data_IF_328310298493
#
_entry.id   IF_328310298493
#
_cell.length_a   1.000
_cell.length_b   1.000
_cell.length_c   1.000
_cell.angle_alpha   90.00
_cell.angle_beta   90.00
_cell.angle_gamma   90.00
#
_symmetry.space_group_name_H-M   'P 1'
#
loop_
_entity.id
_entity.type
_entity.pdbx_description
1 polymer ?
#
# COMPACT_ATOMS: atom_id res chain seq x y z
N UNK A 1 -7.84 10.30 13.76
CA UNK A 1 -7.66 10.91 12.65
C UNK A 1 -6.68 10.39 12.30
N UNK A 2 -6.57 9.63 10.84
CA UNK A 2 -5.47 9.25 9.70
C UNK A 2 -4.93 10.47 8.85
N UNK A 3 -3.50 10.28 8.96
CA UNK A 3 -2.88 11.61 7.93
C UNK A 3 -2.52 10.63 6.74
N UNK A 4 -2.68 9.22 6.76
CA UNK A 4 -1.67 8.79 5.50
C UNK A 4 -2.32 7.51 5.28
N UNK A 5 -2.70 6.86 3.88
CA UNK A 5 -3.43 6.00 2.79
C UNK A 5 -2.87 4.58 3.91
N UNK A 6 -1.88 4.03 4.00
CA UNK A 6 -1.88 2.80 4.84
C UNK A 6 -2.49 2.94 6.17
N UNK A 7 -2.24 3.93 7.11
CA UNK A 7 -2.81 4.26 8.11
C UNK A 7 -4.28 4.48 8.11
N UNK A 8 -4.74 4.81 6.92
CA UNK A 8 -6.30 4.84 6.56
C UNK A 8 -6.91 2.95 6.65
N UNK A 9 -6.62 2.38 5.77
CA UNK A 9 -7.06 1.07 6.07
C UNK A 9 -6.65 0.33 7.23
N UNK A 10 -5.75 0.66 7.82
CA UNK A 10 -5.39 -0.43 9.25
C UNK A 10 -6.71 0.33 10.23
N UNK A 11 -6.75 2.08 10.18
CA UNK A 11 -7.71 2.40 10.96
C UNK A 11 -9.30 1.98 10.60
N UNK A 12 -9.70 2.13 9.45
CA UNK A 12 -10.96 1.19 8.63
C UNK A 12 -11.40 -0.36 9.19
N UNK A 13 -10.21 -0.97 9.10
CA UNK A 13 -10.01 -2.69 9.51
C UNK A 13 -10.17 -2.48 11.10
N UNK A 14 -10.10 -1.92 11.77
CA UNK A 14 -9.64 -2.02 13.29
C UNK A 14 -11.19 -1.29 14.07
N UNK A 15 -11.44 0.11 13.40
CA UNK A 15 -12.34 0.88 14.34
C UNK A 15 -13.60 0.76 13.50
N UNK A 16 -15.02 1.08 14.20
CA UNK A 16 -16.37 1.89 13.73
C UNK A 16 -15.89 2.97 12.71
N UNK A 17 -16.77 3.32 11.66
CA UNK A 17 -16.63 4.58 11.12
C UNK A 17 -16.99 5.40 12.11
N UNK A 18 -17.67 5.42 13.30
CA UNK A 18 -18.14 6.34 13.83
C UNK A 18 -16.73 7.03 15.15
N UNK A 19 -15.89 6.13 15.04
CA UNK A 19 -14.70 6.71 15.80
C UNK A 19 -13.66 7.37 15.16
N UNK A 20 -13.76 6.85 13.79
CA UNK A 20 -12.90 8.04 12.71
C UNK A 20 -13.21 9.50 12.77
N UNK A 21 -12.39 10.32 12.90
CA UNK A 21 -12.82 11.71 12.78
C UNK A 21 -12.56 12.15 11.30
N UNK A 22 -11.53 11.30 10.68
CA UNK A 22 -11.00 11.52 8.90
C UNK A 22 -9.98 10.55 8.51
N UNK A 23 -10.33 10.31 7.01
CA UNK A 23 -9.14 9.78 6.59
C UNK A 23 -8.56 10.39 5.48
N UNK A 24 -7.22 10.09 5.20
CA UNK A 24 -7.35 10.78 3.31
C UNK A 24 -7.84 10.83 2.39
N UNK A 25 -7.79 12.04 1.49
CA UNK A 25 -9.14 12.00 0.46
C UNK A 25 -8.25 10.82 -0.69
N UNK A 26 -6.86 10.60 -0.48
CA UNK A 26 -6.38 9.12 -1.21
C UNK A 26 -7.78 8.06 -0.57
N UNK A 27 -7.84 7.81 0.53
CA UNK A 27 -9.35 6.57 0.65
C UNK A 27 -10.56 6.88 -0.12
N UNK A 28 -10.84 7.80 -0.84
CA UNK A 28 -12.06 8.41 -1.48
C UNK A 28 -11.44 8.64 -2.95
N UNK A 29 -10.46 7.13 -3.53
CA UNK A 29 -10.12 7.26 -4.67
C UNK A 29 -10.87 6.07 -5.59
N UNK A 30 -11.01 5.93 -6.50
CA UNK A 30 -11.78 4.95 -7.39
C UNK A 30 -11.28 3.64 -6.95
N UNK A 31 -9.69 3.28 -7.09
CA UNK A 31 -9.54 2.49 -6.61
C UNK A 31 -9.80 1.53 -5.10
N UNK A 32 -8.97 3.16 -4.34
CA UNK A 32 -8.88 2.67 -2.85
C UNK A 32 -10.95 2.20 -2.44
N UNK A 33 -11.78 3.05 -3.07
CA UNK A 33 -13.21 2.61 -2.87
C UNK A 33 -13.82 0.97 -3.25
N UNK A 34 -12.80 0.76 -4.09
CA UNK A 34 -13.09 -0.94 -4.71
C UNK A 34 -13.03 -1.84 -3.18
N UNK A 35 -11.90 -1.70 -2.46
CA UNK A 35 -11.03 -2.26 -1.16
C UNK A 35 -12.15 -1.88 0.11
N UNK A 36 -12.77 -0.65 0.04
CA UNK A 36 -12.89 0.39 1.12
C UNK A 36 -13.91 1.20 0.99
N UNK A 37 -14.78 0.42 0.72
CA UNK A 37 -16.04 1.40 0.40
C UNK A 37 -16.73 1.84 1.44
N UNK A 38 -16.44 1.62 2.52
CA UNK A 38 -16.95 2.24 4.13
C UNK A 38 -16.01 4.00 3.95
N UNK A 39 -14.98 4.11 3.48
CA UNK A 39 -14.44 5.07 3.17
C UNK A 39 -15.60 6.60 2.69
N UNK A 40 -16.29 6.28 2.07
CA UNK A 40 -17.04 6.90 1.12
C UNK A 40 -18.23 7.81 2.32
N UNK A 41 -18.15 7.02 3.55
CA UNK A 41 -19.02 7.70 5.06
C UNK A 41 -18.12 8.46 5.72
N UNK A 42 -17.10 8.45 6.00
CA UNK A 42 -15.68 9.32 6.33
C UNK A 42 -15.44 10.32 6.05
N UNK A 43 -14.79 11.81 7.05
CA UNK A 43 -14.84 12.65 6.30
C UNK A 43 -13.34 12.21 6.21
N UNK A 44 -13.17 13.32 4.91
CA UNK A 44 -11.93 13.28 4.29
C UNK A 44 -10.82 14.52 5.16
N UNK A 45 -9.66 14.66 5.04
CA UNK A 45 -8.63 15.20 5.30
C UNK A 45 -7.32 15.48 4.04
N UNK A 46 -6.68 16.55 4.19
CA UNK A 46 -5.70 17.04 2.78
C UNK A 46 -4.44 16.98 4.07
N UNK A 47 -3.61 16.41 4.82
CA UNK A 47 -2.93 16.44 5.68
C UNK A 47 -2.49 17.82 6.09
N UNK A 48 -3.42 18.52 6.47
CA UNK A 48 -3.19 19.97 6.69
C UNK A 48 -3.19 20.02 8.12
N UNK A 49 -2.17 21.03 8.86
CA UNK A 49 -2.18 21.06 9.94
C UNK A 49 -3.83 21.94 10.92
N UNK A 50 -4.14 23.07 9.77
CA UNK A 50 -5.35 23.69 10.38
C UNK A 50 -6.76 22.88 10.15
N UNK A 51 -6.70 21.44 9.23
CA UNK A 51 -7.71 20.45 9.38
C UNK A 51 -7.69 20.05 10.87
N UNK A 52 -6.40 19.14 11.58
CA UNK A 52 -5.94 18.41 12.16
C UNK A 52 -6.32 19.78 13.32
N UNK A 53 -5.88 20.62 13.84
CA UNK A 53 -6.56 21.98 14.62
C UNK A 53 -8.10 22.20 14.37
N UNK A 54 -8.92 22.07 13.36
CA UNK A 54 -10.47 21.68 13.21
C UNK A 54 -11.00 20.71 14.26
N UNK A 55 -10.59 19.43 13.75
CA UNK A 55 -10.98 18.78 13.96
C UNK A 55 -10.91 18.10 15.41
N UNK A 56 -9.69 18.63 16.25
CA UNK A 56 -9.68 18.43 17.46
C UNK A 56 -9.52 16.76 17.76
N UNK A 57 -8.59 16.25 17.61
CA UNK A 57 -9.01 14.05 16.90
C UNK A 57 -8.25 14.13 18.46
N UNK A 58 -8.14 13.26 19.31
CA UNK A 58 -7.63 12.63 20.64
C UNK A 58 -6.44 12.04 20.20
N UNK A 59 -7.06 11.04 19.03
CA UNK A 59 -5.17 10.29 18.52
C UNK A 59 -5.09 10.31 16.53
N UNK A 60 -3.99 11.20 16.39
CA UNK A 60 -3.61 11.15 14.70
C UNK A 60 -2.72 10.07 14.87
N UNK A 61 -3.28 9.16 14.17
CA UNK A 61 -1.77 8.43 12.74
C UNK A 61 -1.08 8.92 11.28
N UNK A 62 0.22 8.85 11.60
CA UNK A 62 0.81 9.78 10.90
C UNK A 62 2.00 8.69 10.48
N UNK A 63 3.27 8.82 9.55
CA UNK A 63 4.09 8.30 9.25
C UNK A 63 5.44 8.64 9.70
N UNK A 64 6.18 8.19 9.14
CA UNK A 64 7.90 8.89 9.42
C UNK A 64 8.43 9.65 7.83
N UNK A 65 7.60 9.84 7.52
CA UNK A 65 8.05 10.56 5.86
C UNK A 65 6.98 12.42 6.65
N UNK A 66 6.58 12.36 7.66
CA UNK A 66 5.97 13.49 8.34
C UNK A 66 7.15 14.62 8.63
N UNK A 67 7.07 15.60 7.85
CA UNK A 67 7.83 16.74 8.17
C UNK A 67 7.92 17.36 9.64
N UNK A 68 9.14 17.81 9.72
CA UNK A 68 9.32 18.28 11.28
C UNK A 68 8.55 19.30 11.75
N UNK A 69 8.34 20.27 10.87
CA UNK A 69 7.58 21.47 10.99
C UNK A 69 5.75 20.96 11.35
N UNK A 70 5.29 20.00 10.39
CA UNK A 70 4.18 19.22 10.86
C UNK A 70 4.38 18.30 11.77
N UNK A 71 5.00 17.76 12.84
CA UNK A 71 5.34 16.90 13.27
C UNK A 71 5.03 17.62 15.05
N UNK A 72 5.99 18.99 15.03
CA UNK A 72 5.47 19.83 16.18
C UNK A 72 4.12 20.60 16.07
N UNK A 73 3.57 20.89 14.68
CA UNK A 73 1.95 21.56 14.82
C UNK A 73 1.46 20.22 15.40
N UNK A 74 1.18 18.54 14.89
CA UNK A 74 0.88 17.87 15.46
C UNK A 74 0.76 17.53 16.95
N UNK A 75 2.10 17.66 17.57
CA UNK A 75 2.59 17.67 18.86
C UNK A 75 1.84 18.92 20.06
N UNK A 76 1.56 20.23 19.33
CA UNK A 76 1.16 21.45 20.00
C UNK A 76 -0.42 20.83 19.85
N UNK A 77 -1.32 19.74 18.82
CA UNK A 77 -2.73 20.09 19.36
C UNK A 77 -3.47 19.65 20.18
N UNK A 78 -2.66 18.71 21.24
CA UNK A 78 -2.66 18.33 22.50
C UNK A 78 -3.30 16.37 22.17
N UNK A 79 -3.14 16.09 20.80
CA UNK A 79 -3.63 14.88 20.52
C UNK A 79 -2.38 14.01 20.70
N UNK A 80 -2.97 12.71 21.09
CA UNK A 80 -2.07 11.71 20.80
C UNK A 80 -1.18 11.62 19.47
N UNK A 81 -0.12 11.81 19.69
CA UNK A 81 0.62 11.41 17.98
C UNK A 81 1.17 10.02 18.03
N UNK A 82 0.68 9.37 17.18
CA UNK A 82 1.38 7.58 17.16
C UNK A 82 2.23 7.91 15.61
N UNK A 83 3.30 7.61 15.03
CA UNK A 83 3.96 7.58 14.14
C UNK A 83 4.05 5.88 13.64
N UNK A 84 3.52 5.36 12.86
CA UNK A 84 3.85 4.61 12.34
C UNK A 84 4.53 4.26 10.77
N UNK A 85 5.34 2.98 11.19
CA UNK A 85 6.85 2.99 10.56
C UNK A 85 6.08 2.41 9.13
N UNK A 86 7.02 2.23 8.29
CA UNK A 86 6.28 1.63 7.02
C UNK A 86 6.59 0.18 7.17
N UNK A 87 5.89 -0.84 6.25
CA UNK A 87 6.21 -1.94 6.66
C UNK A 87 6.18 -2.77 4.74
N UNK A 88 7.44 -3.31 4.83
CA UNK A 88 8.08 -3.99 3.71
C UNK A 88 7.74 -5.08 3.56
N UNK A 89 7.93 -5.84 4.68
CA UNK A 89 7.72 -7.32 4.82
C UNK A 89 6.11 -7.62 5.82
N UNK A 90 5.66 -9.10 5.91
CA UNK A 90 4.85 -9.69 6.54
C UNK A 90 4.99 -9.31 7.92
N UNK A 91 6.78 -9.49 8.68
CA UNK A 91 6.60 -9.10 9.76
C UNK A 91 6.77 -7.50 10.83
N UNK A 92 6.78 -6.70 9.77
CA UNK A 92 7.15 -5.41 9.55
C UNK A 92 4.97 -5.14 9.64
N UNK A 93 4.61 -5.43 8.78
CA UNK A 93 2.88 -5.72 8.68
C UNK A 93 2.64 -6.16 10.06
N UNK A 94 2.97 -7.19 10.50
CA UNK A 94 2.47 -7.60 11.68
C UNK A 94 2.73 -6.52 12.96
N UNK A 95 3.89 -6.28 12.87
CA UNK A 95 3.98 -5.49 14.03
C UNK A 95 3.44 -3.47 13.79
N UNK A 96 3.49 -3.24 12.60
CA UNK A 96 2.43 -1.95 12.71
C UNK A 96 0.96 -2.41 12.86
N UNK A 97 0.50 -3.68 12.29
CA UNK A 97 -1.04 -3.70 12.97
C UNK A 97 -1.17 -3.73 14.17
N UNK A 98 -0.37 -4.08 14.60
CA UNK A 98 -0.22 -4.09 16.31
C UNK A 98 -0.02 -3.18 16.92
N UNK A 99 0.82 -1.96 16.33
CA UNK A 99 1.03 -0.93 16.93
C UNK A 99 -0.60 0.24 17.19
N UNK A 100 -0.94 -0.01 16.13
CA UNK A 100 -1.92 0.99 15.45
C UNK A 100 -3.24 0.52 16.32
N UNK A 101 -3.78 -1.27 16.71
CA UNK A 101 -3.95 -1.75 17.43
C UNK A 101 -4.24 -1.22 18.93
N UNK A 102 -3.14 -1.27 19.52
CA UNK A 102 -3.14 -0.51 20.77
C UNK A 102 -3.15 0.69 20.99
N UNK A 103 -2.44 1.69 19.61
CA UNK A 103 -2.98 2.81 19.53
C UNK A 103 -4.58 3.32 19.74
N UNK A 104 -5.54 2.73 18.92
CA UNK A 104 -6.95 2.39 19.20
C UNK A 104 -7.19 2.04 20.15
N UNK A 105 -6.73 0.78 21.17
CA UNK A 105 -7.37 0.19 21.76
C UNK A 105 -8.05 -1.58 21.36
N UNK A 106 -7.95 -1.33 20.47
CA UNK A 106 -8.28 -2.52 19.38
C UNK A 106 -7.76 -3.94 19.52
N UNK A 107 -6.51 -4.23 20.25
CA UNK A 107 -5.77 -5.23 20.35
C UNK A 107 -6.35 -6.40 19.80
N UNK A 108 -6.84 -7.03 20.39
CA UNK A 108 -8.27 -8.15 19.76
C UNK A 108 -8.11 -8.39 18.20
N UNK A 109 -9.02 -7.12 18.02
CA UNK A 109 -9.35 -7.28 16.56
C UNK A 109 -7.79 -7.17 15.57
N UNK A 110 -6.62 -6.75 15.80
CA UNK A 110 -5.71 -6.82 15.04
C UNK A 110 -4.91 -7.70 15.04
N UNK A 111 -4.89 -8.39 16.20
CA UNK A 111 -4.73 -10.33 16.37
C UNK A 111 -5.66 -11.17 15.45
N UNK A 112 -6.69 -10.92 14.98
CA UNK A 112 -7.64 -11.56 14.09
C UNK A 112 -7.27 -11.31 12.91
N UNK A 113 -6.85 -9.83 12.38
CA UNK A 113 -6.00 -9.37 10.85
C UNK A 113 -4.99 -10.54 10.70
N UNK A 114 -4.41 -10.57 11.82
CA UNK A 114 -2.81 -11.08 11.41
C UNK A 114 -3.19 -12.37 11.17
N UNK A 115 -4.10 -13.01 12.02
CA UNK A 115 -4.42 -14.30 11.87
C UNK A 115 -4.84 -15.09 10.88
N UNK A 116 -6.14 -13.90 10.04
CA UNK A 116 -5.87 -14.16 8.73
C UNK A 116 -5.20 -14.11 7.75
N UNK A 117 -4.29 -12.97 8.17
CA UNK A 117 -3.15 -12.48 6.95
C UNK A 117 -2.65 -13.94 6.77
N UNK A 118 -1.74 -14.47 8.27
CA UNK A 118 -1.18 -15.57 8.07
C UNK A 118 -1.51 -16.93 7.98
N UNK A 119 -2.99 -16.93 7.96
CA UNK A 119 -3.98 -18.42 7.40
C UNK A 119 -3.70 -18.05 5.85
N UNK A 120 -3.84 -17.03 5.27
CA UNK A 120 -4.07 -17.07 3.84
C UNK A 120 -2.33 -17.40 3.24
N UNK A 121 -1.43 -16.71 4.09
CA UNK A 121 0.11 -17.10 3.93
C UNK A 121 -0.20 -18.48 3.34
N UNK A 122 -0.49 -19.39 4.59
CA UNK A 122 -0.25 -20.65 4.47
C UNK A 122 -0.60 -21.39 3.53
N UNK A 123 -2.19 -21.15 3.40
CA UNK A 123 -2.72 -21.82 2.16
C UNK A 123 -1.96 -21.41 0.62
N UNK A 124 -1.72 -19.84 0.77
CA UNK A 124 -0.91 -19.81 -0.64
C UNK A 124 0.24 -20.60 -0.94
N UNK A 125 0.84 -20.93 0.07
CA UNK A 125 2.15 -21.35 0.21
C UNK A 125 1.66 -23.04 0.04
N UNK A 126 0.76 -23.72 0.34
CA UNK A 126 0.18 -24.98 -0.25
C UNK A 126 -0.09 -25.17 -1.96
N UNK A 127 0.10 -23.30 -2.46
CA UNK A 127 -0.49 -24.00 -3.90
C UNK A 127 0.76 -22.96 -4.41
N UNK A 128 2.18 -23.40 -4.25
CA UNK A 128 3.12 -22.44 -5.16
C UNK A 128 3.36 -23.40 -6.07
N UNK A 129 3.92 -23.23 -7.30
CA UNK A 129 4.36 -23.52 -8.52
C UNK A 129 5.55 -24.38 -8.14
N UNK A 130 5.96 -25.19 -9.05
CA UNK A 130 6.84 -26.36 -8.79
C UNK A 130 7.94 -25.47 -9.30
N UNK A 131 7.78 -24.41 -10.48
CA UNK A 131 8.69 -23.79 -10.41
C UNK A 131 8.71 -21.94 -10.55
N UNK A 132 9.89 -21.32 -10.16
CA UNK A 132 9.79 -20.33 -10.30
C UNK A 132 9.54 -18.97 -11.12
N UNK A 133 8.58 -18.44 -11.00
CA UNK A 133 7.88 -17.49 -11.90
C UNK A 133 8.91 -16.36 -11.89
N UNK A 134 9.71 -15.92 -13.09
CA UNK A 134 10.22 -14.21 -13.12
C UNK A 134 9.35 -13.37 -13.07
N UNK A 135 9.07 -12.12 -12.41
CA UNK A 135 8.09 -11.62 -12.61
C UNK A 135 8.90 -9.94 -12.01
N UNK A 136 8.79 -9.04 -12.51
CA UNK A 136 8.84 -7.94 -12.28
C UNK A 136 7.13 -6.75 -12.48
N UNK A 137 7.64 -5.80 -11.32
CA UNK A 137 6.70 -5.40 -10.98
C UNK A 137 6.65 -3.48 -12.21
N UNK A 138 5.79 -3.56 -12.80
CA UNK A 138 6.05 -2.30 -13.71
C UNK A 138 4.87 -1.07 -13.17
N UNK A 139 5.44 -0.12 -12.76
CA UNK A 139 4.52 0.96 -12.34
C UNK A 139 4.66 2.16 -13.19
N UNK A 140 3.99 3.80 -12.83
CA UNK A 140 3.78 4.52 -13.41
C UNK A 140 5.39 5.19 -13.60
N UNK A 141 5.70 5.37 -15.32
CA UNK A 141 6.88 5.91 -15.49
C UNK A 141 7.82 4.71 -15.78
N UNK A 142 7.61 3.52 -15.67
CA UNK A 142 8.94 2.88 -15.79
C UNK A 142 8.91 2.81 -14.11
N UNK A 143 8.45 2.76 -13.11
CA UNK A 143 9.12 2.28 -11.90
C UNK A 143 9.30 0.98 -11.55
N UNK A 144 9.83 0.00 -11.07
CA UNK A 144 10.68 -0.73 -10.89
C UNK A 144 10.04 -1.42 -9.35
N UNK A 145 9.59 -1.96 -8.57
CA UNK A 145 9.84 -2.59 -6.90
C UNK A 145 10.63 -3.88 -6.60
N UNK A 146 12.12 -2.81 -6.38
CA UNK A 146 12.62 -4.00 -5.96
C UNK A 146 12.82 -4.91 -4.59
N UNK A 147 13.45 -5.76 -4.52
CA UNK A 147 13.67 -6.96 -3.36
C UNK A 147 13.37 -6.73 -1.80
N UNK A 148 13.19 -5.34 -1.94
CA UNK A 148 13.47 -4.27 -0.34
C UNK A 148 11.81 -4.17 -0.38
N UNK A 149 11.00 -4.47 -1.17
CA UNK A 149 9.76 -3.96 -0.72
C UNK A 149 8.50 -4.87 -0.62
N UNK A 150 7.52 -4.26 -0.21
CA UNK A 150 6.27 -5.46 0.08
C UNK A 150 5.76 -6.42 -0.77
N UNK A 151 5.67 -5.52 -2.45
CA UNK A 151 5.63 -6.03 -3.56
C UNK A 151 6.65 -7.35 -3.41
N UNK A 152 8.01 -7.54 -3.50
CA UNK A 152 8.51 -8.65 -3.57
C UNK A 152 8.13 -9.48 -2.49
N UNK A 153 7.61 -8.91 -1.43
CA UNK A 153 7.45 -10.00 0.08
C UNK A 153 6.39 -10.64 -0.29
N UNK A 154 5.03 -10.38 -0.77
CA UNK A 154 3.91 -11.07 -1.52
C UNK A 154 4.30 -11.92 -2.59
N UNK A 155 5.18 -11.10 -3.75
CA UNK A 155 5.95 -11.72 -5.02
C UNK A 155 6.33 -13.44 -4.07
N UNK A 156 7.38 -13.44 -3.21
CA UNK A 156 8.03 -14.65 -3.05
C UNK A 156 7.33 -15.44 -1.81
N UNK A 157 6.37 -14.93 -1.53
CA UNK A 157 5.04 -15.76 -0.80
C UNK A 157 4.29 -16.80 -1.44
N UNK A 158 3.81 -16.13 -3.00
CA UNK A 158 3.38 -16.62 -4.05
C UNK A 158 4.15 -17.63 -4.52
N UNK A 159 5.58 -17.71 -4.66
CA UNK A 159 6.63 -18.18 -5.14
C UNK A 159 7.39 -18.32 -5.96
N UNK A 160 7.14 -16.50 -6.66
CA UNK A 160 7.49 -16.02 -7.71
C UNK A 160 8.86 -15.23 -7.33
N UNK A 161 9.86 -15.43 -8.21
CA UNK A 161 10.74 -14.35 -8.16
C UNK A 161 10.81 -13.09 -8.65
N UNK A 162 10.87 -11.42 -7.86
CA UNK A 162 11.22 -10.44 -8.26
C UNK A 162 13.25 -10.16 -9.00
N UNK A 163 13.14 -10.06 -10.79
CA UNK A 163 14.01 -10.41 -10.95
C UNK A 163 14.94 -8.66 -10.78
N UNK A 164 13.88 -7.44 -10.27
CA UNK A 164 14.46 -6.32 -9.75
C UNK A 164 15.11 -6.49 -8.36
N UNK A 165 16.95 -6.36 -8.56
CA UNK A 165 16.95 -6.04 -7.16
C UNK A 165 16.84 -4.99 -6.28
N UNK A 166 17.21 -4.12 -6.97
CA UNK A 166 16.81 -2.43 -6.31
C UNK A 166 15.76 -1.89 -6.82
N UNK A 167 14.83 -0.65 -6.00
CA UNK A 167 14.08 0.20 -6.58
C UNK A 167 14.67 0.46 -7.92
N UNK A 168 13.80 1.00 -8.97
CA UNK A 168 14.32 1.68 -10.07
C UNK A 168 13.32 2.45 -11.31
N UNK A 169 14.04 2.80 -12.04
CA UNK A 169 13.12 3.24 -13.14
C UNK A 169 13.65 2.63 -14.29
N UNK A 170 13.42 1.93 -15.28
CA UNK A 170 13.83 1.52 -16.81
C UNK A 170 12.69 2.10 -17.57
N UNK A 171 14.08 2.03 -18.60
CA UNK A 171 13.11 2.07 -19.81
C UNK A 171 12.57 0.64 -20.42
N UNK A 172 11.82 1.05 -21.27
CA UNK A 172 11.16 -0.35 -22.42
C UNK A 172 12.31 -1.36 -22.71
N UNK A 173 13.52 -1.19 -22.78
CA UNK A 173 14.18 -2.02 -23.24
C UNK A 173 15.22 -2.70 -22.49
N UNK A 174 15.34 -1.70 -21.05
CA UNK A 174 15.61 -2.61 -19.94
C UNK A 174 14.94 -3.49 -19.34
N UNK A 175 13.44 -3.29 -19.42
CA UNK A 175 12.69 -3.93 -19.49
C UNK A 175 12.34 -5.40 -20.16
N UNK A 176 12.60 -4.96 -21.57
CA UNK A 176 12.89 -6.46 -22.50
C UNK A 176 14.22 -7.29 -22.40
N UNK A 177 15.54 -6.41 -21.97
CA UNK A 177 16.85 -6.97 -21.55
C UNK A 177 16.69 -7.54 -20.46
N UNK A 178 15.83 -7.57 -19.19
CA UNK A 178 15.44 -8.36 -18.03
C UNK A 178 14.97 -9.36 -18.26
N UNK A 179 13.98 -9.63 -19.22
CA UNK A 179 13.55 -10.77 -19.67
C UNK A 179 12.39 -11.40 -18.65
N UNK A 180 11.49 -10.71 -17.98
CA UNK A 180 10.80 -11.61 -17.14
C UNK A 180 9.45 -12.46 -17.81
N UNK A 181 8.90 -13.34 -17.14
CA UNK A 181 7.83 -14.33 -17.82
C UNK A 181 7.03 -13.46 -17.33
N UNK A 182 6.77 -12.90 -16.52
CA UNK A 182 5.44 -11.65 -16.60
C UNK A 182 5.51 -10.32 -15.92
N UNK A 183 4.50 -9.74 -16.18
CA UNK A 183 4.92 -8.33 -15.35
C UNK A 183 3.44 -8.03 -14.75
N UNK A 184 3.82 -7.45 -13.87
CA UNK A 184 2.89 -7.04 -12.69
C UNK A 184 2.58 -5.48 -12.53
N UNK A 185 1.57 -5.10 -12.55
CA UNK A 185 0.61 -3.73 -12.72
C UNK A 185 0.16 -3.51 -11.56
N UNK A 186 0.32 -2.15 -10.75
CA UNK A 186 -0.87 -1.83 -10.17
C UNK A 186 -1.95 -1.37 -10.52
N UNK A 187 -2.82 -1.84 -10.61
CA UNK A 187 -4.15 -0.74 -11.18
C UNK A 187 -4.34 0.33 -10.64
N UNK A 188 -3.93 0.76 -9.66
CA UNK A 188 -4.48 2.86 -9.40
C UNK A 188 -3.89 3.51 -11.00
N UNK A 189 -3.25 2.88 -11.83
CA UNK A 189 -2.73 3.82 -12.89
C UNK A 189 -3.38 3.22 -14.47
N UNK A 190 -4.20 2.45 -14.45
CA UNK A 190 -4.65 1.88 -15.14
C UNK A 190 -6.30 2.25 -16.31
N UNK A 191 -6.52 3.12 -15.17
CA UNK A 191 -8.09 4.64 -15.91
C UNK A 191 -7.65 5.92 -15.97
N UNK A 192 -6.45 6.07 -15.68
CA UNK A 192 -5.70 7.77 -15.54
C UNK A 192 -4.92 8.10 -16.55
N UNK A 193 -5.20 8.59 -17.82
CA UNK A 193 -5.16 9.14 -18.70
C UNK A 193 -3.54 10.28 -18.21
N UNK A 194 -2.35 9.74 -18.23
CA UNK A 194 -1.03 10.43 -18.09
C UNK A 194 0.03 9.64 -19.22
N UNK A 195 0.98 10.07 -19.28
CA UNK A 195 2.12 10.17 -20.17
C UNK A 195 2.95 9.05 -18.97
N UNK A 196 2.70 8.91 -17.82
CA UNK A 196 3.27 7.50 -17.29
C UNK A 196 2.62 6.51 -17.46
N UNK A 197 1.27 6.84 -17.78
CA UNK A 197 0.37 5.37 -18.14
C UNK A 197 0.52 5.04 -19.66
N UNK A 198 0.89 5.38 -20.58
CA UNK A 198 1.25 5.77 -21.71
C UNK A 198 2.33 4.85 -22.42
N UNK A 199 2.90 4.17 -21.26
CA UNK A 199 3.99 3.80 -21.16
C UNK A 199 3.81 1.78 -21.08
N UNK A 200 2.74 2.00 -20.44
CA UNK A 200 1.98 0.71 -20.33
C UNK A 200 1.37 -0.22 -21.37
N UNK A 201 0.57 0.66 -22.51
CA UNK A 201 0.17 0.83 -24.12
C UNK A 201 1.25 0.62 -24.69
N UNK A 202 2.76 0.83 -24.29
CA UNK A 202 3.59 0.56 -25.76
C UNK A 202 3.42 -0.93 -26.62
N UNK A 203 3.42 0.06 -27.81
CA UNK A 203 2.81 -1.70 -28.80
C UNK A 203 3.78 -2.63 -28.35
N UNK A 204 5.24 -2.96 -28.34
CA UNK A 204 6.26 -4.07 -27.71
C UNK A 204 5.48 -4.50 -26.65
N UNK A 205 5.26 -3.80 -25.64
CA UNK A 205 5.01 -4.33 -24.09
C UNK A 205 3.55 -5.06 -24.15
N UNK A 206 2.94 -4.54 -24.88
CA UNK A 206 1.50 -5.24 -25.16
C UNK A 206 1.59 -6.95 -26.17
N UNK A 207 2.57 -6.66 -27.64
CA UNK A 207 3.40 -7.88 -27.91
C UNK A 207 3.52 -8.68 -27.42
N UNK A 208 4.74 -8.58 -26.64
CA UNK A 208 5.25 -9.34 -25.62
C UNK A 208 4.89 -10.11 -24.70
N UNK A 209 4.37 -9.32 -23.50
CA UNK A 209 3.79 -9.50 -22.19
C UNK A 209 2.22 -9.76 -22.02
N UNK A 210 1.85 -9.46 -23.43
CA UNK A 210 -0.04 -9.06 -23.47
C UNK A 210 -1.11 -10.31 -23.01
N UNK A 211 -0.10 -11.41 -22.90
CA UNK A 211 -1.30 -12.87 -21.88
C UNK A 211 -0.68 -12.74 -21.07
N UNK A 212 0.79 -12.28 -20.45
CA UNK A 212 1.53 -12.50 -19.70
C UNK A 212 1.40 -11.54 -18.66
N UNK A 213 0.29 -10.79 -18.27
CA UNK A 213 0.55 -9.87 -17.65
C UNK A 213 -0.22 -9.86 -16.11
N UNK A 214 -0.37 -9.44 -14.69
CA UNK A 214 -1.28 -9.37 -14.13
C UNK A 214 -1.38 -8.11 -13.34
N UNK A 215 -2.68 -8.08 -13.14
CA UNK A 215 -3.07 -6.41 -12.21
C UNK A 215 -3.39 -6.76 -10.70
N UNK A 216 -2.43 -5.96 -9.99
CA UNK A 216 -2.44 -6.06 -8.68
C UNK A 216 -3.05 -4.96 -7.63
N UNK A 217 -3.66 -5.17 -6.54
CA UNK A 217 -4.54 -4.16 -6.22
C UNK A 217 -3.43 -3.20 -5.91
N UNK A 218 -3.24 -1.67 -6.20
CA UNK A 218 -2.05 -1.15 -5.50
C UNK A 218 -2.28 0.22 -4.41
#
# INVERSE_FOLDING_TARGET
MSLKICTDELLMSLVLPSRIASVTFLSQEKAALKLWPQAAQIAVNHNSAEEVLATRPDLILTDSFTTPQMRRLLMQSGARVVEVPPAENFTQIRAVTRLVGDAVGERPRAEVLIARMDQALRDLAATRPDHAVRVMGWGGGGYVPGRLTLFNAVLEAAGGVNIAANDGYYDVEGLIAARPDVLAYGDDYIDTPSLRVDQNAHPVLLKLFGGRRIVYPA
#
